data_IF_805770429182
#
_entry.id   IF_805770429182
#
_cell.length_a   1.000
_cell.length_b   1.000
_cell.length_c   1.000
_cell.angle_alpha   90.00
_cell.angle_beta   90.00
_cell.angle_gamma   90.00
#
_symmetry.space_group_name_H-M   'P 1'
#
loop_
_entity.id
_entity.type
_entity.pdbx_description
1 polymer ?
#
# COMPACT_ATOMS: atom_id res chain seq x y z
N UNK A 1 -63.93 41.39 29.31
CA UNK A 1 -63.06 40.98 28.10
C UNK A 1 -61.88 40.40 28.53
N UNK A 2 -61.45 39.28 27.62
CA UNK A 2 -60.18 38.40 27.17
C UNK A 2 -59.24 38.50 28.73
N UNK A 3 -58.48 36.91 28.91
CA UNK A 3 -58.50 36.17 28.61
C UNK A 3 -57.83 34.96 29.61
N UNK A 4 -58.29 33.62 29.55
CA UNK A 4 -57.80 32.70 30.83
C UNK A 4 -56.85 31.86 30.56
N UNK A 5 -55.93 31.23 30.90
CA UNK A 5 -54.91 30.92 31.16
C UNK A 5 -54.01 29.85 30.48
N UNK A 6 -53.18 29.60 30.10
CA UNK A 6 -52.35 27.97 29.75
C UNK A 6 -52.78 27.00 30.25
N UNK A 7 -53.01 26.29 29.54
CA UNK A 7 -53.52 24.53 30.02
C UNK A 7 -52.07 24.01 29.09
N UNK A 8 -51.80 23.83 30.49
CA UNK A 8 -50.33 22.03 30.45
C UNK A 8 -50.96 21.38 30.05
N UNK A 9 -50.68 20.54 28.66
CA UNK A 9 -50.87 19.32 27.99
C UNK A 9 -49.76 18.53 28.31
N UNK A 10 -50.00 16.97 29.09
CA UNK A 10 -48.62 16.02 29.12
C UNK A 10 -48.73 15.56 27.71
N UNK A 11 -47.46 15.66 27.92
CA UNK A 11 -46.52 15.07 26.84
C UNK A 11 -46.23 13.72 26.93
N UNK A 12 -46.15 12.29 26.62
CA UNK A 12 -46.53 11.16 26.52
C UNK A 12 -45.50 10.68 26.09
N UNK A 13 -44.94 9.47 27.61
CA UNK A 13 -43.93 8.80 27.62
C UNK A 13 -44.02 7.55 25.89
N UNK A 14 -43.20 8.25 25.66
CA UNK A 14 -42.96 7.01 24.58
C UNK A 14 -41.73 6.25 24.64
N UNK A 15 -41.70 5.29 25.61
CA UNK A 15 -40.45 4.36 25.43
C UNK A 15 -39.94 3.43 24.05
N UNK A 16 -39.22 4.09 23.31
CA UNK A 16 -38.46 3.65 22.22
C UNK A 16 -37.24 2.90 22.82
N UNK A 17 -37.48 1.73 22.70
CA UNK A 17 -36.66 0.15 22.44
C UNK A 17 -36.12 0.62 21.31
N UNK A 18 -35.26 1.43 20.93
CA UNK A 18 -34.31 1.09 19.33
C UNK A 18 -33.10 -0.01 20.16
N UNK A 19 -33.08 -0.84 20.23
CA UNK A 19 -32.40 -1.77 20.17
C UNK A 19 -31.45 -1.85 18.76
N UNK A 20 -30.00 -1.56 19.48
CA UNK A 20 -28.70 -1.71 18.49
C UNK A 20 -29.27 -2.95 17.52
N UNK A 21 -29.15 -2.72 16.33
CA UNK A 21 -29.10 -4.11 15.53
C UNK A 21 -27.82 -4.00 15.27
N UNK A 22 -27.00 -4.28 16.11
CA UNK A 22 -25.40 -5.02 15.37
C UNK A 22 -26.19 -5.75 14.51
N UNK A 23 -25.93 -5.14 13.08
CA UNK A 23 -26.03 -6.13 11.53
C UNK A 23 -24.56 -7.31 12.41
N UNK A 24 -24.79 -8.45 12.32
CA UNK A 24 -24.05 -9.21 13.36
C UNK A 24 -23.53 -9.84 11.77
N UNK A 25 -22.41 -9.40 11.38
CA UNK A 25 -21.94 -10.24 10.14
C UNK A 25 -21.69 -11.19 10.12
N UNK A 26 -23.03 -12.10 9.16
CA UNK A 26 -23.36 -13.74 9.04
C UNK A 26 -22.50 -14.00 7.90
N UNK A 27 -21.07 -14.59 8.23
CA UNK A 27 -20.37 -14.87 7.75
C UNK A 27 -21.13 -15.57 5.96
N UNK A 28 -21.44 -15.54 4.83
CA UNK A 28 -21.70 -16.32 3.78
C UNK A 28 -21.06 -18.23 4.00
N UNK A 29 -22.45 -19.23 3.70
CA UNK A 29 -21.68 -20.46 3.81
C UNK A 29 -21.01 -20.73 3.64
N UNK A 30 -20.64 -20.21 2.05
CA UNK A 30 -18.89 -20.75 1.59
C UNK A 30 -17.85 -20.30 1.86
N UNK A 31 -18.00 -19.16 3.00
CA UNK A 31 -16.80 -18.39 3.90
C UNK A 31 -16.48 -19.03 4.98
N UNK A 32 -17.50 -19.73 6.14
CA UNK A 32 -17.24 -20.46 6.69
C UNK A 32 -16.35 -22.23 6.46
N UNK A 33 -16.63 -22.52 5.22
CA UNK A 33 -16.37 -23.50 4.53
C UNK A 33 -14.11 -23.28 4.41
N UNK A 34 -14.14 -22.29 3.61
CA UNK A 34 -13.02 -21.86 3.49
C UNK A 34 -11.78 -21.43 4.42
N UNK A 35 -12.19 -20.38 5.49
CA UNK A 35 -11.91 -20.32 7.25
C UNK A 35 -11.55 -21.35 7.82
N UNK A 36 -12.69 -22.92 7.93
CA UNK A 36 -12.36 -23.72 8.82
C UNK A 36 -11.06 -24.71 8.19
N UNK A 37 -10.78 -24.90 7.17
CA UNK A 37 -8.68 -25.11 6.80
C UNK A 37 -8.20 -24.32 7.30
N UNK A 38 -8.29 -23.02 7.26
CA UNK A 38 -7.15 -22.01 8.07
C UNK A 38 -6.97 -22.08 9.39
N UNK A 39 -8.75 -22.63 9.94
CA UNK A 39 -8.34 -22.76 11.45
C UNK A 39 -8.14 -23.64 12.43
N UNK A 40 -8.01 -24.36 11.09
CA UNK A 40 -7.72 -26.14 10.93
C UNK A 40 -5.80 -26.29 11.40
N UNK A 41 -5.64 -25.53 10.55
CA UNK A 41 -4.02 -24.98 10.30
C UNK A 41 -3.64 -24.03 11.37
N UNK A 42 -4.31 -23.47 11.62
CA UNK A 42 -3.79 -22.71 13.18
C UNK A 42 -3.95 -22.69 14.26
N UNK A 43 -5.16 -24.18 14.37
CA UNK A 43 -5.06 -24.94 15.33
C UNK A 43 -4.12 -25.99 16.32
N UNK A 44 -3.56 -26.06 14.61
CA UNK A 44 -2.19 -27.44 15.06
C UNK A 44 -1.06 -26.62 15.27
N UNK A 45 -0.91 -25.34 14.52
CA UNK A 45 -0.24 -24.36 14.36
C UNK A 45 0.23 -23.66 15.88
N UNK A 46 -0.95 -23.66 16.55
CA UNK A 46 -0.97 -23.01 17.97
C UNK A 46 -1.03 -23.98 18.90
N UNK A 47 -1.12 -24.90 18.04
CA UNK A 47 -1.02 -26.51 19.66
C UNK A 47 0.98 -26.11 19.32
N UNK A 48 1.25 -26.37 18.67
CA UNK A 48 2.53 -26.39 18.02
C UNK A 48 3.34 -25.34 19.04
N UNK A 49 2.93 -24.20 19.04
CA UNK A 49 3.41 -22.73 19.89
C UNK A 49 3.10 -22.86 20.84
N UNK A 50 2.18 -23.86 21.47
CA UNK A 50 1.57 -23.73 23.02
C UNK A 50 2.55 -24.75 23.91
N UNK A 51 3.14 -26.00 22.95
CA UNK A 51 4.09 -27.12 23.36
C UNK A 51 5.48 -26.03 23.44
N UNK A 52 5.55 -25.21 22.48
CA UNK A 52 6.95 -24.41 22.70
C UNK A 52 6.96 -23.30 23.35
N UNK A 53 5.73 -22.77 23.78
CA UNK A 53 5.68 -21.98 24.75
C UNK A 53 5.25 -22.24 26.39
N UNK A 54 5.00 -23.67 26.07
CA UNK A 54 4.89 -23.97 27.67
C UNK A 54 6.70 -24.60 27.67
N UNK A 55 7.64 -24.52 27.03
CA UNK A 55 9.40 -24.63 26.88
C UNK A 55 9.87 -23.30 27.23
N UNK A 56 8.86 -22.52 26.97
CA UNK A 56 9.89 -20.74 27.25
C UNK A 56 9.68 -20.42 28.63
N UNK A 57 7.57 -20.87 28.87
CA UNK A 57 7.24 -20.18 30.17
C UNK A 57 7.42 -20.96 31.61
N UNK A 58 9.03 -21.79 31.42
CA UNK A 58 9.61 -22.04 32.37
C UNK A 58 10.38 -20.52 33.21
N UNK A 59 10.12 -20.04 32.65
CA UNK A 59 11.76 -18.97 32.67
C UNK A 59 10.95 -17.21 32.74
N UNK A 60 9.83 -16.94 34.57
CA UNK A 60 10.23 -15.30 34.49
C UNK A 60 8.69 -14.67 33.98
N UNK A 61 8.21 -15.01 34.92
CA UNK A 61 6.51 -13.61 34.73
C UNK A 61 7.73 -12.28 35.40
N UNK A 62 6.39 -11.29 35.11
CA UNK A 62 5.88 -10.72 35.71
C UNK A 62 4.72 -9.53 35.14
N UNK A 63 3.92 -8.60 35.63
CA UNK A 63 2.79 -8.46 35.50
C UNK A 63 2.73 -6.33 35.03
N UNK A 64 1.61 -6.31 34.30
CA UNK A 64 0.86 -5.13 33.56
C UNK A 64 0.76 -4.27 34.70
N UNK A 65 0.33 -3.14 34.22
CA UNK A 65 -0.86 -2.71 35.11
C UNK A 65 -1.81 -1.32 33.29
N UNK A 66 -2.99 -1.61 33.99
CA UNK A 66 -3.86 -0.73 32.81
C UNK A 66 -3.71 0.44 33.27
N UNK A 67 -4.08 1.22 32.01
CA UNK A 67 -4.83 3.02 32.02
C UNK A 67 -6.45 2.87 31.23
N UNK A 68 -6.89 4.08 31.65
CA UNK A 68 -8.39 3.99 31.41
C UNK A 68 -8.64 5.34 30.00
N UNK A 69 -9.60 5.53 29.65
CA UNK A 69 -9.82 6.03 28.47
C UNK A 69 -9.81 7.99 28.77
N UNK A 70 -9.90 8.57 27.28
CA UNK A 70 -10.36 9.78 27.45
C UNK A 70 -10.96 10.01 26.19
N UNK A 71 -11.87 11.09 25.90
CA UNK A 71 -12.66 11.36 25.27
C UNK A 71 -12.21 12.07 24.02
N UNK A 72 -13.41 11.88 23.10
CA UNK A 72 -12.99 12.75 21.32
C UNK A 72 -13.95 14.30 21.49
N UNK A 73 -13.36 15.08 20.63
CA UNK A 73 -14.00 15.87 20.05
C UNK A 73 -15.07 15.51 18.68
N UNK A 74 -15.64 16.50 18.09
CA UNK A 74 -16.17 16.51 16.86
C UNK A 74 -16.12 17.01 15.74
N UNK A 75 -16.64 17.29 14.78
CA UNK A 75 -17.11 17.91 13.37
C UNK A 75 -16.50 17.96 12.18
N UNK A 76 -16.56 17.56 10.86
CA UNK A 76 -17.57 17.92 10.19
C UNK A 76 -18.04 17.21 9.39
N UNK A 77 -18.91 16.65 8.52
CA UNK A 77 -19.38 16.23 7.16
C UNK A 77 -20.51 17.07 6.28
N UNK A 78 -20.17 17.01 4.85
CA UNK A 78 -20.84 17.96 3.76
C UNK A 78 -21.94 17.19 3.13
N UNK A 79 -22.85 18.40 2.96
CA UNK A 79 -24.00 17.83 2.31
C UNK A 79 -24.36 17.94 0.56
N UNK A 80 -24.52 16.65 0.86
CA UNK A 80 -25.45 15.99 -0.42
C UNK A 80 -26.77 16.80 -0.80
N UNK A 81 -26.45 16.99 -2.37
CA UNK A 81 -27.20 17.34 -3.49
C UNK A 81 -27.92 16.54 -4.64
N UNK A 82 -29.24 16.16 -4.16
CA UNK A 82 -30.10 15.71 -4.87
C UNK A 82 -29.77 16.18 -6.55
N UNK A 83 -29.60 15.86 -8.15
CA UNK A 83 -30.48 16.28 -8.61
C UNK A 83 -30.73 15.04 -9.95
N UNK A 84 -32.00 14.53 -9.97
CA UNK A 84 -32.68 13.90 -10.84
C UNK A 84 -33.03 14.83 -11.98
N UNK A 85 -33.12 13.94 -13.36
CA UNK A 85 -34.14 14.68 -14.34
C UNK A 85 -33.08 13.60 -15.96
N UNK A 86 -34.24 12.69 -16.05
CA UNK A 86 -33.90 11.93 -17.34
C UNK A 86 -34.40 13.19 -18.85
N UNK A 87 -33.25 12.98 -19.93
CA UNK A 87 -33.47 13.14 -20.98
C UNK A 87 -33.09 11.90 -21.99
N UNK A 88 -33.73 12.51 -23.01
CA UNK A 88 -33.53 11.11 -24.75
C UNK A 88 -32.69 11.08 -25.31
N UNK A 89 -32.01 10.37 -25.95
CA UNK A 89 -31.46 10.36 -26.60
C UNK A 89 -31.02 11.15 -27.78
N UNK A 90 -30.10 12.35 -27.65
CA UNK A 90 -29.63 12.60 -28.89
C UNK A 90 -28.44 12.06 -30.20
N UNK A 91 -28.51 11.58 -31.23
CA UNK A 91 -27.38 11.21 -31.76
C UNK A 91 -26.83 12.18 -32.48
N UNK A 92 -25.68 12.76 -32.03
CA UNK A 92 -24.42 13.76 -32.33
C UNK A 92 -23.51 12.80 -33.38
N UNK A 93 -23.78 13.36 -34.40
CA UNK A 93 -22.48 13.27 -35.36
C UNK A 93 -21.17 13.16 -34.69
N UNK A 94 -20.42 11.71 -34.68
CA UNK A 94 -18.84 11.99 -33.77
C UNK A 94 -18.01 13.19 -34.94
N UNK A 95 -17.78 14.03 -33.94
CA UNK A 95 -16.50 14.39 -33.85
C UNK A 95 -15.51 13.69 -33.40
N UNK A 96 -14.89 13.34 -34.39
CA UNK A 96 -13.43 12.34 -33.08
C UNK A 96 -12.59 13.22 -32.20
N UNK A 97 -13.50 12.87 -30.87
CA UNK A 97 -12.39 13.38 -29.87
C UNK A 97 -11.03 13.20 -29.99
N UNK A 98 -10.40 14.69 -30.09
CA UNK A 98 -8.95 14.55 -30.26
C UNK A 98 -8.21 14.77 -28.90
N UNK A 99 -7.43 13.89 -28.65
CA UNK A 99 -7.27 13.72 -27.26
C UNK A 99 -5.74 15.25 -26.81
N UNK A 100 -5.76 15.55 -25.99
CA UNK A 100 -5.26 16.61 -26.17
C UNK A 100 -3.73 16.61 -25.31
N UNK A 101 -2.49 16.97 -25.88
CA UNK A 101 -1.30 17.00 -25.68
C UNK A 101 -1.05 17.08 -23.87
N UNK A 102 -0.73 16.21 -23.44
CA UNK A 102 -0.29 16.04 -21.86
C UNK A 102 1.16 16.66 -21.86
N UNK A 103 1.08 17.64 -21.17
CA UNK A 103 2.63 17.48 -20.47
C UNK A 103 3.12 17.09 -19.69
N UNK A 104 4.44 16.14 -19.73
CA UNK A 104 4.65 15.63 -18.73
C UNK A 104 6.05 16.74 -17.64
N UNK A 105 5.97 16.49 -16.34
CA UNK A 105 7.00 16.67 -15.66
C UNK A 105 8.41 15.98 -16.53
N UNK A 106 9.17 16.90 -16.45
CA UNK A 106 10.22 16.94 -17.38
C UNK A 106 11.12 16.32 -15.68
N UNK A 107 11.91 14.95 -15.65
CA UNK A 107 12.91 14.30 -14.89
C UNK A 107 13.75 15.69 -14.62
N UNK A 108 13.77 16.23 -13.28
CA UNK A 108 14.44 17.39 -12.75
C UNK A 108 16.06 16.97 -13.05
N UNK A 109 16.54 17.89 -14.19
CA UNK A 109 18.00 17.93 -14.82
C UNK A 109 18.06 18.60 -13.20
N UNK A 110 19.67 18.03 -12.51
CA UNK A 110 20.35 18.98 -11.85
C UNK A 110 20.05 20.97 -12.01
N UNK A 111 19.13 21.22 -10.71
CA UNK A 111 19.12 22.93 -10.98
C UNK A 111 20.68 23.21 -11.63
N UNK A 112 20.36 24.30 -12.38
CA UNK A 112 21.70 24.94 -12.27
C UNK A 112 21.41 26.30 -11.89
N UNK A 113 21.90 26.72 -10.45
CA UNK A 113 21.45 27.43 -10.09
C UNK A 113 21.52 29.30 -10.62
N UNK A 114 20.76 29.67 -11.14
CA UNK A 114 20.81 31.02 -11.44
C UNK A 114 19.49 32.14 -11.14
N UNK A 115 19.51 33.05 -10.33
CA UNK A 115 20.14 34.28 -10.39
C UNK A 115 20.50 34.76 -9.23
N UNK A 116 21.47 36.17 -9.30
CA UNK A 116 22.29 36.27 -8.06
C UNK A 116 21.43 37.36 -7.07
N UNK A 117 21.16 36.54 -5.78
CA UNK A 117 21.20 37.56 -4.55
C UNK A 117 22.26 37.60 -3.51
N UNK A 118 22.81 38.98 -3.74
CA UNK A 118 23.55 39.34 -2.99
C UNK A 118 25.31 39.02 -3.44
N UNK A 119 26.40 39.51 -3.51
CA UNK A 119 27.77 39.35 -3.82
C UNK A 119 28.02 37.97 -2.75
N UNK A 120 28.02 36.70 -3.12
CA UNK A 120 28.49 35.97 -2.61
C UNK A 120 29.61 35.96 -1.40
N UNK A 121 29.39 35.68 -0.29
CA UNK A 121 30.70 35.77 0.89
C UNK A 121 32.02 34.81 0.00
N UNK A 122 33.02 36.16 0.39
CA UNK A 122 34.02 35.71 0.21
C UNK A 122 34.33 34.54 0.01
N UNK A 123 34.45 33.48 -0.54
CA UNK A 123 35.12 32.11 -0.54
C UNK A 123 36.09 32.01 0.80
N UNK A 124 35.69 31.13 2.02
CA UNK A 124 36.82 31.32 3.21
C UNK A 124 37.69 30.20 2.64
N UNK A 125 39.18 31.13 2.94
CA UNK A 125 40.62 30.37 2.85
C UNK A 125 40.34 29.18 3.94
N UNK A 126 40.36 27.71 3.38
CA UNK A 126 39.86 26.75 4.26
C UNK A 126 40.95 26.24 5.31
N UNK A 127 42.23 26.44 4.65
CA UNK A 127 43.00 26.59 5.83
C UNK A 127 43.28 27.47 7.24
N UNK A 128 43.32 28.82 6.43
CA UNK A 128 42.82 29.89 7.71
C UNK A 128 41.65 29.75 9.04
N UNK A 129 40.66 29.22 8.37
CA UNK A 129 39.58 28.76 9.52
C UNK A 129 40.02 27.29 10.76
N UNK A 130 40.81 26.95 9.63
CA UNK A 130 41.77 25.85 11.06
C UNK A 130 42.80 26.29 11.66
N UNK A 131 43.04 27.50 11.46
CA UNK A 131 44.40 27.85 12.38
C UNK A 131 43.84 28.47 13.38
N UNK A 132 42.20 29.21 13.36
CA UNK A 132 41.76 29.91 14.34
C UNK A 132 41.77 29.24 15.54
N UNK A 133 41.34 30.21 16.96
CA UNK A 133 41.07 29.49 18.22
C UNK A 133 40.16 29.17 17.95
N UNK A 134 39.58 28.41 19.14
CA UNK A 134 38.38 27.03 19.44
C UNK A 134 37.44 28.35 19.71
N UNK A 135 37.60 29.56 20.31
CA UNK A 135 36.85 31.02 20.57
C UNK A 135 36.62 31.64 19.85
N UNK A 136 37.37 31.27 18.81
CA UNK A 136 37.20 32.61 17.36
C UNK A 136 36.52 31.98 16.03
N UNK A 137 36.45 30.57 16.07
CA UNK A 137 35.81 29.51 15.46
C UNK A 137 34.21 29.57 15.81
N UNK A 138 34.10 29.48 17.04
CA UNK A 138 32.83 29.19 17.76
C UNK A 138 31.79 30.73 17.16
N UNK A 139 32.96 31.96 17.97
CA UNK A 139 32.36 33.65 17.10
C UNK A 139 31.66 33.15 15.79
N UNK A 140 33.08 33.10 14.51
CA UNK A 140 32.72 32.89 13.39
C UNK A 140 31.24 32.29 13.00
N UNK A 141 31.09 30.78 13.78
CA UNK A 141 30.25 29.85 13.75
C UNK A 141 28.93 30.50 14.21
N UNK A 142 28.77 31.31 15.27
CA UNK A 142 27.38 31.94 15.51
C UNK A 142 27.12 33.28 14.62
N UNK A 143 28.23 33.84 14.07
CA UNK A 143 27.58 35.01 13.39
C UNK A 143 27.12 34.10 11.56
N UNK A 144 27.27 33.01 11.32
CA UNK A 144 27.06 32.45 10.16
C UNK A 144 25.55 31.79 10.66
N UNK A 145 25.57 31.09 11.90
CA UNK A 145 24.51 30.81 12.26
C UNK A 145 23.42 31.88 12.07
N UNK A 146 23.57 32.59 12.63
CA UNK A 146 22.42 33.93 12.66
C UNK A 146 21.97 34.49 11.37
N UNK A 147 23.02 35.00 10.11
CA UNK A 147 22.85 35.33 8.92
C UNK A 147 22.38 34.57 8.44
N UNK A 148 22.13 33.13 8.27
CA UNK A 148 21.12 31.90 7.80
C UNK A 148 19.67 32.33 8.76
N UNK A 149 19.98 32.23 9.81
CA UNK A 149 18.64 31.81 10.36
C UNK A 149 17.85 33.40 10.52
N UNK A 150 18.58 34.41 10.72
CA UNK A 150 17.75 35.91 10.59
C UNK A 150 18.52 36.39 9.77
N UNK A 151 18.29 36.56 8.19
CA UNK A 151 19.48 36.85 7.49
C UNK A 151 18.79 38.61 7.28
N UNK A 152 17.58 38.92 7.89
CA UNK A 152 16.73 40.59 7.34
C UNK A 152 17.87 41.36 8.83
N UNK A 153 18.18 40.57 9.50
CA UNK A 153 18.96 41.61 11.04
C UNK A 153 20.56 41.56 11.32
N UNK A 154 20.63 39.74 10.51
CA UNK A 154 22.09 39.93 10.74
C UNK A 154 23.03 39.66 9.15
N UNK A 155 22.43 40.28 8.06
CA UNK A 155 23.03 40.09 6.99
C UNK A 155 24.44 40.47 6.73
N UNK A 156 25.44 40.48 6.62
CA UNK A 156 26.66 39.99 6.70
C UNK A 156 27.65 40.38 7.67
N UNK A 157 26.95 39.62 8.64
CA UNK A 157 27.51 39.54 9.93
C UNK A 157 28.37 38.55 9.97
N UNK A 158 28.88 37.27 9.30
CA UNK A 158 29.19 36.33 9.22
C UNK A 158 30.84 37.05 8.75
N UNK A 159 30.94 37.79 7.53
CA UNK A 159 31.67 38.93 6.46
C UNK A 159 32.06 39.71 7.62
N UNK A 160 31.88 40.39 8.89
CA UNK A 160 31.98 41.24 9.79
C UNK A 160 33.09 40.52 10.89
N UNK A 161 32.50 39.67 10.88
CA UNK A 161 33.37 38.77 11.89
C UNK A 161 34.74 38.22 11.52
N UNK A 162 34.54 37.69 10.56
CA UNK A 162 35.67 37.13 9.66
C UNK A 162 36.67 38.48 9.45
N UNK A 163 36.37 39.33 8.85
CA UNK A 163 37.40 40.31 8.64
C UNK A 163 38.09 40.82 10.03
N UNK A 164 37.22 41.38 11.27
CA UNK A 164 37.67 41.10 12.41
C UNK A 164 38.82 39.86 12.60
N UNK A 165 38.33 39.06 12.63
CA UNK A 165 39.57 37.71 13.00
C UNK A 165 40.81 38.36 12.26
N UNK A 166 40.57 38.42 11.05
CA UNK A 166 41.67 38.62 10.06
C UNK A 166 42.82 40.05 10.38
N UNK A 167 41.70 41.02 10.73
CA UNK A 167 42.50 42.22 11.37
C UNK A 167 43.30 42.14 12.53
N UNK A 168 42.41 41.27 13.45
CA UNK A 168 42.76 41.19 15.00
C UNK A 168 44.36 40.32 14.75
N UNK A 169 44.84 39.37 14.21
CA UNK A 169 45.79 38.35 13.52
C UNK A 169 46.92 39.34 13.42
N UNK A 170 45.96 39.81 12.45
CA UNK A 170 47.59 41.20 11.93
C UNK A 170 47.43 41.98 13.04
N UNK A 171 46.71 42.89 13.71
CA UNK A 171 47.37 43.45 14.80
C UNK A 171 48.18 43.18 15.98
N UNK A 172 48.06 41.76 16.16
CA UNK A 172 48.76 40.99 17.47
C UNK A 172 50.10 40.29 16.68
N UNK A 173 50.23 39.85 15.12
CA UNK A 173 51.67 39.93 14.63
C UNK A 173 51.74 41.18 14.12
N UNK A 174 51.48 42.07 14.20
CA UNK A 174 52.40 44.07 14.22
C UNK A 174 52.96 44.36 15.87
N UNK A 175 52.51 43.52 16.70
CA UNK A 175 52.64 43.74 17.92
C UNK A 175 53.73 43.04 18.86
N UNK A 176 54.10 41.86 17.87
CA UNK A 176 55.41 41.04 18.39
C UNK A 176 54.95 40.39 19.90
N UNK A 177 55.92 39.81 20.50
CA UNK A 177 55.77 39.22 21.63
C UNK A 177 55.66 40.52 23.13
N UNK A 178 56.14 41.51 22.54
CA UNK A 178 55.71 42.16 23.96
C UNK A 178 54.13 42.87 23.97
N UNK A 179 53.56 42.02 22.98
CA UNK A 179 51.82 42.30 22.52
C UNK A 179 50.90 42.76 24.48
N UNK A 180 51.29 43.82 25.12
CA UNK A 180 50.02 44.24 26.43
C UNK A 180 48.31 44.10 25.96
N UNK A 181 47.76 43.27 26.03
CA UNK A 181 46.65 42.65 26.25
C UNK A 181 45.98 43.84 27.01
N UNK A 182 46.13 44.35 28.25
CA UNK A 182 45.79 45.61 29.12
C UNK A 182 45.68 46.84 28.25
N UNK A 183 46.42 46.99 27.11
CA UNK A 183 46.95 48.57 26.43
C UNK A 183 45.56 49.09 26.19
N UNK A 184 45.85 50.50 26.38
CA UNK A 184 44.37 51.30 25.99
C UNK A 184 44.40 51.33 24.41
N UNK A 185 45.53 51.08 23.52
CA UNK A 185 45.63 50.83 21.88
C UNK A 185 44.66 49.92 21.86
N UNK A 186 45.02 48.60 22.34
CA UNK A 186 44.72 47.22 21.93
C UNK A 186 42.58 47.46 22.78
N UNK A 187 42.52 47.92 23.62
CA UNK A 187 41.12 47.80 24.13
C UNK A 187 40.38 48.76 23.28
N UNK A 188 40.73 50.09 22.79
CA UNK A 188 40.16 50.86 21.56
C UNK A 188 39.83 50.30 20.63
N UNK A 189 41.04 48.95 19.94
CA UNK A 189 40.63 48.10 18.73
C UNK A 189 39.89 47.09 18.71
N UNK A 190 39.55 46.95 19.99
CA UNK A 190 38.42 45.87 20.22
C UNK A 190 37.29 46.47 20.02
N UNK A 191 37.14 47.40 20.79
CA UNK A 191 35.85 48.35 20.81
C UNK A 191 35.60 48.68 19.57
N UNK A 192 36.31 49.11 18.95
CA UNK A 192 35.90 49.86 17.23
C UNK A 192 35.78 48.62 16.01
N UNK A 193 36.73 47.03 16.30
CA UNK A 193 36.23 46.79 15.42
C UNK A 193 35.56 45.30 15.70
N UNK A 194 35.53 44.87 16.66
CA UNK A 194 35.09 43.85 17.66
C UNK A 194 33.23 43.58 17.15
N UNK A 195 32.51 42.58 16.07
CA UNK A 195 31.30 42.74 16.50
C UNK A 195 30.71 41.77 17.25
N UNK A 196 29.83 42.94 17.78
CA UNK A 196 29.96 42.41 19.46
C UNK A 196 28.22 41.32 19.52
N UNK A 197 28.19 40.77 19.51
CA UNK A 197 26.44 40.08 19.61
C UNK A 197 26.09 40.50 21.43
N UNK A 198 25.26 41.04 21.45
CA UNK A 198 24.52 41.21 22.77
C UNK A 198 24.50 39.94 23.91
N UNK A 199 24.28 39.59 24.75
CA UNK A 199 24.33 38.44 25.88
C UNK A 199 23.16 38.06 25.61
N UNK A 200 21.91 38.61 25.37
CA UNK A 200 20.27 38.07 25.01
C UNK A 200 20.65 37.44 23.19
N UNK A 201 21.42 38.07 22.51
CA UNK A 201 21.63 37.31 21.05
C UNK A 201 22.73 35.87 21.04
N UNK A 202 23.36 35.93 21.96
CA UNK A 202 24.44 34.61 22.35
C UNK A 202 23.41 33.81 22.82
N UNK A 203 22.30 33.92 23.89
CA UNK A 203 21.75 33.05 24.45
C UNK A 203 20.40 33.10 23.67
N UNK A 204 19.83 33.56 22.34
CA UNK A 204 19.00 33.47 21.58
C UNK A 204 20.13 32.29 20.60
N UNK A 205 20.87 32.44 19.87
CA UNK A 205 21.83 31.56 19.39
C UNK A 205 22.03 30.18 20.05
N UNK A 206 22.27 30.17 21.36
CA UNK A 206 22.28 28.98 21.95
C UNK A 206 21.12 28.02 21.83
N UNK A 207 19.66 28.95 22.97
CA UNK A 207 19.12 28.37 23.01
C UNK A 207 18.14 27.81 21.60
N UNK A 208 18.27 28.45 20.15
CA UNK A 208 18.10 28.09 18.82
C UNK A 208 18.45 26.89 18.69
N UNK A 209 19.95 26.97 18.81
CA UNK A 209 20.48 25.62 18.23
C UNK A 209 19.97 24.50 19.11
N UNK A 210 20.16 24.35 20.57
CA UNK A 210 19.39 23.38 21.33
C UNK A 210 17.94 23.19 20.84
N UNK A 211 17.30 24.28 20.29
CA UNK A 211 15.85 23.75 19.85
C UNK A 211 15.57 22.91 18.50
N UNK A 212 16.47 23.50 17.64
CA UNK A 212 17.19 22.98 16.33
C UNK A 212 17.99 21.52 16.61
N UNK A 213 18.58 21.06 17.15
CA UNK A 213 18.95 19.70 17.59
C UNK A 213 18.07 18.77 18.30
N UNK A 214 16.91 19.44 19.47
CA UNK A 214 16.07 18.67 20.05
C UNK A 214 15.05 18.36 18.94
N UNK A 215 14.52 19.22 18.09
CA UNK A 215 13.48 18.75 16.70
C UNK A 215 14.09 18.02 15.56
N UNK A 216 15.59 18.12 15.95
CA UNK A 216 16.14 17.33 14.71
C UNK A 216 16.67 15.76 15.20
N UNK A 217 16.49 15.51 16.96
CA UNK A 217 16.44 14.08 17.05
C UNK A 217 14.60 13.38 17.21
N UNK A 218 13.72 15.11 17.78
CA UNK A 218 12.54 14.56 17.67
C UNK A 218 11.05 14.03 17.10
N UNK A 219 11.84 14.94 15.70
CA UNK A 219 10.73 14.91 14.49
C UNK A 219 11.18 13.87 13.51
N UNK A 220 11.73 13.06 13.76
CA UNK A 220 11.79 11.43 13.44
C UNK A 220 11.65 10.71 13.79
N UNK A 221 11.55 10.61 15.38
CA UNK A 221 10.70 9.99 16.16
C UNK A 221 9.14 9.91 16.19
N UNK A 222 8.77 11.28 16.35
CA UNK A 222 7.73 11.67 16.02
C UNK A 222 6.92 11.44 15.08
N UNK A 223 7.43 11.34 13.40
CA UNK A 223 6.97 10.88 12.18
C UNK A 223 7.20 8.82 12.49
N UNK A 224 7.48 8.64 13.04
CA UNK A 224 7.38 7.08 13.46
C UNK A 224 6.53 6.69 14.55
N UNK A 225 6.27 7.39 15.16
CA UNK A 225 4.93 7.36 16.05
C UNK A 225 3.84 7.42 15.44
N UNK A 226 3.27 8.39 14.76
CA UNK A 226 2.46 9.31 14.08
C UNK A 226 2.17 7.73 13.36
N UNK A 227 3.31 7.26 12.22
CA UNK A 227 3.02 6.32 11.34
C UNK A 227 2.75 5.29 11.92
N UNK A 228 2.98 4.41 13.05
CA UNK A 228 2.79 3.75 13.58
C UNK A 228 1.72 4.09 14.44
N UNK A 229 0.89 4.98 15.07
CA UNK A 229 -0.46 5.10 15.13
C UNK A 229 -1.05 4.96 13.96
N UNK A 230 -1.32 5.53 12.99
CA UNK A 230 -1.87 5.08 11.97
C UNK A 230 -1.64 3.71 11.08
N UNK A 231 -0.60 3.06 11.34
CA UNK A 231 -0.64 1.77 11.00
C UNK A 231 -1.85 0.63 11.85
N UNK A 232 -1.69 0.92 13.36
CA UNK A 232 -2.34 0.65 14.70
C UNK A 232 -3.94 0.38 13.76
N UNK A 233 -4.77 1.72 13.54
CA UNK A 233 -6.48 1.85 12.91
C UNK A 233 -6.26 1.87 11.86
N UNK A 234 -5.41 1.77 10.57
CA UNK A 234 -5.44 1.26 9.49
C UNK A 234 -5.71 -0.32 8.91
N UNK A 235 -4.46 -0.73 9.21
CA UNK A 235 -4.22 -2.26 9.38
C UNK A 235 -5.57 -3.11 9.60
N UNK A 236 -6.32 -3.07 10.61
CA UNK A 236 -7.70 -3.69 10.85
C UNK A 236 -8.47 -3.86 9.95
N UNK A 237 -8.42 -2.13 9.42
CA UNK A 237 -9.80 -2.08 8.03
C UNK A 237 -9.01 -3.10 6.95
N UNK A 238 -7.85 -2.83 6.93
CA UNK A 238 -7.29 -3.63 5.55
C UNK A 238 -7.67 -4.76 5.55
N UNK A 239 -7.24 -5.81 6.95
CA UNK A 239 -7.99 -7.12 7.05
C UNK A 239 -9.64 -7.17 6.76
N UNK A 240 -10.17 -6.51 7.24
CA UNK A 240 -11.77 -6.58 7.19
C UNK A 240 -11.85 -6.17 5.72
N UNK A 241 -11.10 -5.20 5.17
CA UNK A 241 -11.71 -5.17 3.88
C UNK A 241 -11.05 -6.02 3.03
N UNK A 242 -10.02 -6.72 3.30
CA UNK A 242 -9.47 -8.19 2.63
C UNK A 242 -10.23 -9.66 2.92
N UNK A 243 -10.94 -9.34 3.77
CA UNK A 243 -11.91 -10.97 4.11
C UNK A 243 -13.28 -10.62 3.60
N UNK A 244 -13.26 -9.27 3.01
CA UNK A 244 -14.87 -9.18 2.30
C UNK A 244 -14.47 -9.34 0.79
N UNK A 245 -13.61 -9.11 0.07
CA UNK A 245 -12.62 -9.39 -1.18
C UNK A 245 -12.73 -11.11 -1.22
N UNK A 246 -11.79 -11.64 -0.18
CA UNK A 246 -12.21 -13.04 0.09
C UNK A 246 -12.95 -13.77 -0.50
N UNK A 247 -14.31 -13.62 0.50
CA UNK A 247 -15.69 -13.91 0.66
C UNK A 247 -16.31 -13.79 -0.85
N UNK A 248 -16.66 -12.30 -1.26
CA UNK A 248 -16.91 -12.11 -2.61
C UNK A 248 -15.63 -13.14 -3.61
N UNK A 249 -14.82 -13.05 -3.45
CA UNK A 249 -13.63 -14.84 -4.91
C UNK A 249 -14.24 -15.53 -4.55
N UNK A 250 -14.53 -16.42 -3.04
CA UNK A 250 -14.94 -17.46 -2.19
C UNK A 250 -16.34 -18.11 -3.07
N UNK A 251 -17.07 -16.59 -3.40
CA UNK A 251 -18.45 -16.83 -3.91
C UNK A 251 -18.52 -16.93 -5.46
N UNK A 252 -17.70 -16.86 -5.92
CA UNK A 252 -17.73 -16.16 -7.41
C UNK A 252 -16.63 -16.99 -8.48
N UNK A 253 -15.34 -17.37 -7.67
CA UNK A 253 -14.54 -17.55 -8.61
C UNK A 253 -14.66 -19.63 -8.55
N UNK A 254 -15.11 -19.95 -7.97
CA UNK A 254 -15.79 -21.50 -8.41
C UNK A 254 -16.38 -21.96 -9.55
N UNK A 255 -16.21 -22.95 -10.39
CA UNK A 255 -16.66 -23.17 -11.06
C UNK A 255 -18.40 -23.63 -11.07
N UNK A 256 -19.18 -23.52 -11.72
CA UNK A 256 -20.82 -23.13 -11.26
C UNK A 256 -20.78 -25.32 -10.68
N UNK A 257 -20.82 -25.65 -11.48
CA UNK A 257 -20.65 -27.39 -11.18
C UNK A 257 -20.04 -27.35 -9.71
N UNK A 258 -18.83 -26.96 -9.28
CA UNK A 258 -18.50 -27.25 -8.04
C UNK A 258 -19.16 -26.20 -6.69
N UNK A 259 -19.39 -25.08 -7.29
CA UNK A 259 -19.98 -24.48 -6.37
C UNK A 259 -21.73 -24.97 -5.91
N UNK A 260 -22.07 -25.59 -7.21
CA UNK A 260 -23.69 -25.64 -6.30
C UNK A 260 -23.44 -27.34 -5.91
N UNK A 261 -22.41 -27.97 -5.83
CA UNK A 261 -22.29 -29.49 -5.44
C UNK A 261 -21.76 -28.91 -3.89
N UNK A 262 -21.14 -27.77 -3.42
CA UNK A 262 -20.53 -27.32 -2.69
C UNK A 262 -21.72 -26.82 -1.92
N UNK A 263 -22.76 -25.84 -2.03
CA UNK A 263 -24.04 -25.60 -1.29
C UNK A 263 -24.83 -26.84 -1.15
N UNK A 264 -25.35 -27.77 -2.44
CA UNK A 264 -25.87 -29.15 -1.76
C UNK A 264 -25.44 -29.87 -0.64
N UNK A 265 -24.18 -30.45 -0.80
CA UNK A 265 -23.84 -31.10 0.87
C UNK A 265 -23.51 -30.20 1.80
N UNK A 266 -23.58 -28.85 1.64
CA UNK A 266 -23.47 -27.81 3.13
C UNK A 266 -24.84 -27.92 3.49
N UNK A 267 -25.89 -27.76 2.69
CA UNK A 267 -27.20 -27.55 3.31
C UNK A 267 -27.52 -29.55 4.26
N UNK A 268 -27.21 -30.37 2.95
CA UNK A 268 -27.09 -31.62 3.44
C UNK A 268 -26.51 -31.94 5.33
N UNK A 269 -25.47 -31.33 5.14
CA UNK A 269 -24.33 -32.07 6.25
C UNK A 269 -24.01 -30.88 7.27
N UNK A 270 -23.96 -29.54 7.01
CA UNK A 270 -23.33 -28.23 7.61
C UNK A 270 -22.34 -27.76 6.57
N UNK A 271 -21.81 -26.50 7.11
CA UNK A 271 -20.96 -26.59 6.48
C UNK A 271 -19.44 -27.00 6.67
N UNK A 272 -18.86 -27.61 7.73
CA UNK A 272 -17.24 -28.32 7.86
C UNK A 272 -17.58 -29.98 6.92
N UNK A 273 -18.77 -30.52 7.50
CA UNK A 273 -18.77 -32.04 6.55
C UNK A 273 -19.04 -31.48 5.48
N UNK A 274 -19.91 -30.51 4.87
CA UNK A 274 -20.51 -30.53 3.47
C UNK A 274 -18.95 -30.22 2.91
N UNK A 275 -18.31 -29.20 3.11
CA UNK A 275 -16.94 -28.91 2.46
C UNK A 275 -15.98 -30.59 2.70
N UNK A 276 -15.89 -31.09 3.62
CA UNK A 276 -15.08 -32.47 3.38
C UNK A 276 -15.88 -33.44 2.25
N UNK A 277 -17.42 -33.36 2.17
CA UNK A 277 -18.11 -34.48 1.48
C UNK A 277 -18.10 -33.72 -0.26
N UNK A 278 -17.93 -32.50 -0.40
CA UNK A 278 -17.64 -31.84 -1.74
C UNK A 278 -15.91 -32.23 -1.93
N UNK A 279 -15.56 -32.22 -1.15
CA UNK A 279 -13.76 -32.12 -1.82
C UNK A 279 -13.72 -33.85 -1.97
N UNK A 280 -14.86 -35.00 -1.10
CA UNK A 280 -14.14 -36.08 -1.98
C UNK A 280 -14.72 -36.49 -3.70
N UNK A 281 -15.57 -35.28 -4.10
CA UNK A 281 -15.95 -35.76 -5.11
C UNK A 281 -15.30 -34.41 -5.94
N UNK A 282 -14.77 -33.27 -5.52
CA UNK A 282 -14.41 -32.07 -6.23
C UNK A 282 -12.92 -31.35 -5.48
N UNK A 283 -11.93 -32.26 -4.98
CA UNK A 283 -11.06 -31.99 -4.14
C UNK A 283 -10.13 -31.16 -4.68
N UNK A 284 -9.63 -31.77 -6.26
CA UNK A 284 -8.48 -30.97 -6.91
C UNK A 284 -8.83 -29.09 -7.09
N UNK A 285 -10.11 -29.64 -7.70
CA UNK A 285 -10.37 -28.40 -8.28
C UNK A 285 -10.78 -26.82 -6.76
N UNK A 286 -11.00 -27.87 -5.51
CA UNK A 286 -11.45 -26.99 -4.58
C UNK A 286 -10.15 -26.69 -3.87
N UNK A 287 -9.30 -27.79 -3.97
CA UNK A 287 -7.76 -27.37 -3.23
C UNK A 287 -7.06 -26.30 -4.34
N UNK A 288 -7.05 -26.83 -6.22
CA UNK A 288 -6.69 -25.16 -6.58
C UNK A 288 -6.81 -24.07 -6.66
N UNK A 289 -8.72 -24.12 -6.54
CA UNK A 289 -8.92 -22.66 -6.37
C UNK A 289 -8.68 -22.45 -4.86
N UNK A 290 -8.55 -22.48 -4.12
CA UNK A 290 -7.85 -21.90 -2.52
C UNK A 290 -6.46 -21.63 -2.49
N UNK A 291 -5.80 -21.88 -3.25
CA UNK A 291 -4.13 -22.10 -3.91
C UNK A 291 -4.18 -20.51 -4.45
N UNK A 292 -4.80 -20.34 -5.23
CA UNK A 292 -5.21 -19.27 -6.19
C UNK A 292 -5.60 -18.26 -5.85
N UNK A 293 -6.61 -18.23 -4.82
CA UNK A 293 -7.81 -17.56 -4.06
C UNK A 293 -6.70 -17.22 -3.11
N UNK A 294 -5.87 -17.72 -2.07
CA UNK A 294 -4.85 -17.06 -1.44
C UNK A 294 -3.72 -16.20 -1.74
N UNK A 295 -3.01 -16.78 -2.81
CA UNK A 295 -1.94 -15.90 -3.35
C UNK A 295 -3.10 -14.29 -4.26
N UNK A 296 -3.69 -14.24 -4.58
CA UNK A 296 -4.76 -13.33 -5.18
C UNK A 296 -4.68 -12.70 -4.07
N UNK A 297 -5.76 -13.10 -2.69
CA UNK A 297 -5.87 -12.31 -1.75
C UNK A 297 -5.03 -11.49 -1.04
N UNK A 298 -3.78 -12.18 -1.02
CA UNK A 298 -2.52 -11.72 -0.09
C UNK A 298 -1.82 -10.82 -1.14
N UNK A 299 -1.95 -10.73 -2.79
CA UNK A 299 -1.31 -9.62 -3.42
C UNK A 299 -2.67 -8.63 -3.35
N UNK A 300 -3.67 -9.17 -3.22
CA UNK A 300 -4.88 -7.27 -2.92
C UNK A 300 -4.28 -7.11 -2.08
N UNK A 301 -4.05 -7.59 -0.70
CA UNK A 301 -3.86 -6.99 0.76
C UNK A 301 -2.45 -6.00 0.28
N UNK A 302 -1.09 -6.56 0.03
CA UNK A 302 -0.37 -6.33 0.34
C UNK A 302 -0.74 -4.66 -1.46
N UNK A 303 -1.71 -4.66 -1.75
CA UNK A 303 -1.85 -3.60 -2.74
C UNK A 303 -2.26 -2.19 -1.87
N UNK A 304 -3.52 -2.81 -0.73
CA UNK A 304 -4.50 -1.84 0.07
C UNK A 304 -3.12 -1.23 0.70
N UNK A 305 -2.13 -2.19 1.87
CA UNK A 305 -1.36 -1.60 2.23
C UNK A 305 -0.07 -0.35 1.62
N UNK A 306 0.15 -1.02 -0.02
CA UNK A 306 1.18 0.21 -0.41
C UNK A 306 0.84 1.45 -0.83
N UNK A 307 -1.01 1.28 -1.32
CA UNK A 307 -1.81 2.37 -1.64
C UNK A 307 -2.34 3.04 -0.62
N UNK A 308 -2.79 3.03 0.59
CA UNK A 308 -3.00 3.09 1.92
C UNK A 308 -1.72 3.95 2.56
N UNK A 309 -2.28 5.69 2.66
CA UNK A 309 -1.17 6.59 2.89
C UNK A 309 -1.23 7.51 4.07
N UNK A 310 -0.66 7.52 4.91
CA UNK A 310 -0.59 8.54 5.99
C UNK A 310 -0.45 9.70 5.41
N UNK A 311 -1.90 10.65 5.68
CA UNK A 311 -2.46 12.17 5.41
C UNK A 311 -1.02 12.55 5.58
N UNK A 312 -0.39 12.66 6.86
CA UNK A 312 0.26 13.97 7.72
C UNK A 312 1.96 13.64 6.98
N UNK A 313 2.35 12.25 6.89
CA UNK A 313 3.47 11.33 6.90
C UNK A 313 3.85 10.82 5.17
N UNK A 314 2.81 10.98 4.63
CA UNK A 314 2.55 10.54 3.14
C UNK A 314 3.27 9.22 2.98
N UNK A 315 3.41 8.58 3.71
CA UNK A 315 4.57 6.90 4.25
C UNK A 315 3.34 5.78 3.59
N UNK A 316 3.17 5.10 3.09
CA UNK A 316 2.21 4.27 2.96
C UNK A 316 2.57 2.87 3.99
N UNK A 317 1.51 2.24 4.54
CA UNK A 317 1.44 1.19 5.31
C UNK A 317 2.49 0.12 5.07
N UNK A 318 2.50 -0.05 3.81
CA UNK A 318 3.79 -0.74 3.56
C UNK A 318 4.83 -0.47 2.69
N UNK A 319 6.22 0.07 2.73
CA UNK A 319 6.68 0.83 1.81
C UNK A 319 7.43 -0.48 0.80
N UNK A 320 6.80 -0.29 -0.19
CA UNK A 320 7.68 -0.71 -1.62
C UNK A 320 9.34 -1.32 -1.68
N UNK A 321 9.28 -3.10 -1.43
CA UNK A 321 10.47 -3.27 -1.15
C UNK A 321 11.05 -2.59 -3.18
N UNK A 322 12.49 -2.38 -2.71
CA UNK A 322 13.41 -1.76 -3.82
C UNK A 322 14.46 -2.84 -3.56
N UNK A 323 14.55 -4.15 -3.26
CA UNK A 323 15.67 -5.25 -3.23
C UNK A 323 15.13 -6.07 -3.35
N UNK A 324 15.91 -7.48 -4.03
CA UNK A 324 15.48 -8.58 -4.03
C UNK A 324 15.86 -9.08 -2.71
N UNK A 325 16.58 -8.56 -2.07
CA UNK A 325 16.27 -9.06 0.22
C UNK A 325 15.67 -8.89 0.52
N UNK A 326 14.59 -8.52 0.36
CA UNK A 326 13.43 -7.93 0.76
C UNK A 326 12.21 -9.42 0.48
N UNK A 327 11.75 -9.92 1.58
CA UNK A 327 10.85 -11.05 1.26
C UNK A 327 9.38 -10.44 0.63
N UNK A 328 9.12 -9.60 0.37
CA UNK A 328 8.14 -8.99 -0.44
C UNK A 328 8.07 -8.26 -1.65
N UNK A 329 9.27 -8.28 -1.73
CA UNK A 329 10.07 -8.09 -3.69
C UNK A 329 9.53 -8.63 -5.08
N UNK A 330 9.67 -10.10 -4.45
CA UNK A 330 8.96 -10.77 -5.57
C UNK A 330 6.96 -10.48 -5.91
N UNK A 331 6.35 -10.35 -4.29
CA UNK A 331 5.33 -9.72 -4.90
C UNK A 331 4.81 -8.49 -4.86
N UNK A 332 5.72 -7.05 -4.86
CA UNK A 332 5.73 -5.47 -5.31
C UNK A 332 5.93 -6.15 -7.05
N UNK A 333 6.86 -6.80 -7.49
CA UNK A 333 7.12 -7.15 -8.61
C UNK A 333 6.15 -7.60 -9.40
N UNK A 334 5.12 -8.40 -8.73
CA UNK A 334 3.90 -9.37 -9.75
C UNK A 334 3.05 -8.10 -9.71
N UNK A 335 2.60 -7.35 -8.33
CA UNK A 335 1.65 -6.49 -8.32
C UNK A 335 2.08 -5.21 -9.53
N UNK A 336 2.78 -4.79 -9.40
CA UNK A 336 3.53 -3.78 -10.43
C UNK A 336 3.42 -4.52 -12.03
N UNK A 337 3.60 -5.56 -12.05
CA UNK A 337 3.13 -6.35 -13.63
C UNK A 337 1.50 -5.87 -13.54
N UNK A 338 0.83 -6.71 -12.79
CA UNK A 338 -0.69 -6.54 -12.94
C UNK A 338 -1.09 -5.25 -13.21
N UNK A 339 -0.71 -4.19 -12.49
CA UNK A 339 -1.08 -2.80 -12.40
C UNK A 339 -0.67 -2.15 -13.79
N UNK A 340 0.33 -2.52 -14.34
CA UNK A 340 0.60 -2.13 -15.77
C UNK A 340 -0.38 -3.11 -16.63
N UNK A 341 -0.52 -4.03 -16.18
CA UNK A 341 -1.52 -5.23 -17.37
C UNK A 341 -2.56 -4.07 -17.51
N UNK A 342 -3.31 -4.52 -16.43
CA UNK A 342 -4.90 -3.59 -15.81
C UNK A 342 -4.63 -2.12 -16.94
N UNK A 343 -3.79 -1.18 -16.90
CA UNK A 343 -3.37 -0.33 -17.06
C UNK A 343 -3.45 0.19 -18.73
N UNK A 344 -2.46 -0.61 -19.33
CA UNK A 344 -2.07 -0.55 -20.77
C UNK A 344 -3.18 -1.35 -21.32
N UNK A 345 -3.61 -2.54 -20.88
CA UNK A 345 -5.19 -3.14 -21.77
C UNK A 345 -5.75 -2.37 -21.86
N UNK A 346 -6.26 -2.01 -20.96
CA UNK A 346 -7.90 -0.50 -21.11
C UNK A 346 -7.23 0.45 -21.52
N UNK A 347 -5.97 1.07 -22.49
CA UNK A 347 -5.55 1.59 -22.71
C UNK A 347 -5.59 1.83 -23.81
N UNK A 348 -5.30 0.57 -24.23
CA UNK A 348 -5.13 -0.16 -25.69
C UNK A 348 -6.29 -0.63 -26.21
N UNK A 349 -7.10 -1.22 -25.05
CA UNK A 349 -8.45 -2.15 -25.88
C UNK A 349 -9.96 -1.63 -25.32
N UNK A 350 -9.57 -0.63 -24.66
CA UNK A 350 -11.32 -0.23 -24.29
C UNK A 350 -11.88 0.53 -25.64
N UNK A 351 -12.41 0.77 -25.39
CA UNK A 351 -13.36 2.16 -26.60
C UNK A 351 -13.18 3.15 -26.23
N UNK A 352 -12.79 4.52 -27.35
CA UNK A 352 -12.34 5.77 -26.95
C UNK A 352 -13.42 6.63 -25.94
N UNK A 353 -14.64 6.52 -25.87
CA UNK A 353 -15.80 6.49 -25.24
C UNK A 353 -16.04 6.37 -23.80
N UNK A 354 -15.08 4.94 -23.25
CA UNK A 354 -14.50 4.67 -21.96
C UNK A 354 -13.44 5.06 -21.58
N UNK A 355 -12.74 5.41 -22.49
CA UNK A 355 -10.98 6.24 -22.14
C UNK A 355 -11.03 7.53 -22.06
N UNK A 356 -12.86 8.25 -22.54
CA UNK A 356 -12.84 9.87 -21.91
C UNK A 356 -13.84 9.51 -21.13
N UNK A 357 -13.56 9.96 -19.83
CA UNK A 357 -14.94 10.14 -18.32
C UNK A 357 -14.28 11.36 -18.07
N UNK A 358 -15.52 12.07 -17.80
CA UNK A 358 -16.02 13.65 -17.25
C UNK A 358 -14.88 14.57 -17.65
N UNK A 359 -15.28 14.64 -18.70
CA UNK A 359 -13.87 15.30 -19.95
C UNK A 359 -12.46 14.94 -19.67
N UNK A 360 -12.16 14.21 -18.83
CA UNK A 360 -10.64 13.88 -18.62
C UNK A 360 -10.58 12.60 -19.82
N UNK A 361 -9.07 12.11 -19.73
CA UNK A 361 -8.67 11.25 -20.44
C UNK A 361 -7.96 10.06 -19.43
N UNK A 362 -8.44 9.27 -20.35
CA UNK A 362 -7.65 8.28 -19.43
C UNK A 362 -5.80 8.15 -19.70
N UNK A 363 -4.96 7.59 -18.61
CA UNK A 363 -3.49 7.44 -18.53
C UNK A 363 -3.57 6.49 -17.38
N UNK A 364 -2.39 5.78 -17.66
CA UNK A 364 -1.69 4.79 -16.95
C UNK A 364 -1.61 5.62 -15.36
N UNK A 365 -1.58 4.42 -14.26
CA UNK A 365 -1.18 5.39 -12.78
C UNK A 365 0.03 5.51 -12.81
N UNK A 366 0.94 5.38 -13.58
CA UNK A 366 2.36 5.65 -13.67
C UNK A 366 2.41 6.93 -14.58
N UNK A 367 1.74 7.05 -15.71
CA UNK A 367 1.74 8.58 -16.51
C UNK A 367 1.47 9.09 -15.46
N UNK A 368 -0.28 9.04 -14.93
CA UNK A 368 -0.60 9.94 -13.95
C UNK A 368 0.16 10.58 -13.08
N UNK A 369 1.34 9.92 -12.65
CA UNK A 369 1.91 10.46 -11.19
C UNK A 369 3.12 11.64 -12.01
N UNK A 370 3.66 11.14 -13.48
CA UNK A 370 4.46 12.12 -13.89
C UNK A 370 3.97 13.32 -14.64
N UNK A 371 2.38 13.20 -14.66
CA UNK A 371 2.09 14.62 -14.78
C UNK A 371 1.65 15.98 -14.14
N UNK A 372 2.09 16.70 -14.57
CA UNK A 372 1.84 18.13 -14.00
C UNK A 372 0.15 18.41 -13.40
N UNK A 373 0.59 19.60 -12.47
CA UNK A 373 -1.38 19.24 -11.54
C UNK A 373 -2.07 20.25 -12.84
N UNK A 374 -1.68 20.89 -13.59
CA UNK A 374 -2.48 21.24 -14.73
C UNK A 374 -2.61 20.20 -15.74
N UNK A 375 -1.79 19.46 -16.55
CA UNK A 375 -2.38 18.24 -16.87
C UNK A 375 -2.89 17.01 -16.11
N UNK A 376 -2.73 16.80 -15.10
CA UNK A 376 -3.95 16.09 -14.11
C UNK A 376 -5.14 16.61 -13.97
N UNK A 377 -5.58 17.88 -14.14
CA UNK A 377 -7.13 17.88 -14.30
C UNK A 377 -7.51 17.55 -15.58
N UNK A 378 -6.78 17.05 -16.60
CA UNK A 378 -7.38 17.07 -17.92
C UNK A 378 -7.44 15.45 -18.13
N UNK A 379 -7.12 14.67 -17.33
CA UNK A 379 -6.48 13.38 -17.16
C UNK A 379 -7.24 12.52 -15.80
N UNK A 380 -7.59 11.53 -16.03
CA UNK A 380 -8.18 10.75 -15.14
C UNK A 380 -7.08 8.85 -15.49
N UNK A 381 -7.06 8.58 -14.33
CA UNK A 381 -6.43 7.13 -13.96
C UNK A 381 -7.93 6.48 -13.39
N UNK A 382 -7.04 5.11 -13.04
CA UNK A 382 -7.85 4.70 -12.17
C UNK A 382 -7.36 4.55 -10.70
N UNK A 383 -8.62 4.63 -10.18
CA UNK A 383 -9.24 4.22 -8.38
C UNK A 383 -8.53 3.42 -8.04
N UNK A 384 -7.71 2.68 -7.09
CA UNK A 384 -7.54 1.83 -5.98
C UNK A 384 -8.78 1.07 -6.44
N UNK A 385 -9.96 1.23 -5.72
CA UNK A 385 -11.14 0.35 -5.98
C UNK A 385 -11.69 -0.42 -7.43
N UNK A 386 -11.26 0.34 -8.31
CA UNK A 386 -11.36 -0.21 -9.81
C UNK A 386 -10.35 -1.04 -10.18
N UNK A 387 -9.08 -0.88 -9.30
CA UNK A 387 -8.06 -1.68 -9.87
C UNK A 387 -8.21 -3.10 -9.49
N UNK A 388 -8.66 -2.74 -7.78
CA UNK A 388 -8.81 -4.16 -7.13
C UNK A 388 -9.97 -4.90 -7.71
N UNK A 389 -11.09 -4.04 -8.56
CA UNK A 389 -11.89 -4.58 -9.00
C UNK A 389 -11.56 -5.52 -10.28
N UNK A 390 -10.79 -4.74 -11.14
CA UNK A 390 -9.78 -5.91 -11.87
C UNK A 390 -9.29 -6.58 -11.33
N UNK A 391 -8.24 -6.49 -10.50
CA UNK A 391 -7.53 -8.02 -9.73
C UNK A 391 -9.11 -8.46 -9.52
N UNK A 392 -9.65 -8.54 -8.23
CA UNK A 392 -10.73 -9.49 -8.37
C UNK A 392 -11.29 -10.37 -9.38
N UNK A 393 -11.56 -9.81 -10.82
CA UNK A 393 -11.53 -10.12 -11.99
C UNK A 393 -10.81 -11.36 -13.07
N UNK A 394 -9.55 -10.93 -12.51
CA UNK A 394 -8.28 -11.58 -12.98
C UNK A 394 -7.93 -13.25 -12.42
N UNK A 395 -8.74 -13.06 -10.66
CA UNK A 395 -7.97 -13.95 -9.89
C UNK A 395 -9.23 -14.97 -10.12
N UNK A 396 -10.64 -14.23 -10.61
CA UNK A 396 -11.67 -15.58 -11.10
C UNK A 396 -10.96 -16.46 -12.88
N UNK A 397 -10.72 -15.59 -13.18
CA UNK A 397 -10.15 -16.09 -14.66
C UNK A 397 -8.82 -17.31 -14.24
N UNK A 398 -8.20 -16.63 -13.37
CA UNK A 398 -6.73 -17.62 -12.66
C UNK A 398 -7.04 -19.07 -12.35
N UNK A 399 -8.72 -18.74 -11.43
CA UNK A 399 -8.90 -20.33 -11.16
C UNK A 399 -9.83 -21.09 -11.72
N UNK A 400 -10.32 -20.21 -12.57
CA UNK A 400 -10.89 -20.93 -13.81
C UNK A 400 -9.53 -22.11 -14.93
N UNK A 401 -8.69 -21.09 -15.27
CA UNK A 401 -7.61 -21.70 -15.84
C UNK A 401 -6.97 -22.78 -15.04
N UNK A 402 -6.43 -22.67 -13.92
CA UNK A 402 -5.55 -23.30 -13.01
C UNK A 402 -6.30 -24.65 -13.23
N UNK A 403 -7.45 -24.37 -12.48
CA UNK A 403 -8.46 -26.20 -12.39
C UNK A 403 -8.08 -26.93 -13.83
N UNK A 404 -8.73 -26.00 -14.95
CA UNK A 404 -8.63 -26.99 -16.37
C UNK A 404 -7.04 -27.28 -16.67
N UNK A 405 -5.92 -26.81 -16.36
CA UNK A 405 -4.59 -26.71 -16.63
C UNK A 405 -4.49 -28.00 -15.80
N UNK A 406 -4.75 -28.29 -14.66
CA UNK A 406 -4.71 -29.27 -13.55
C UNK A 406 -5.13 -31.07 -13.81
N UNK A 407 -6.72 -30.26 -14.43
CA UNK A 407 -7.73 -31.26 -14.83
C UNK A 407 -6.76 -32.09 -16.20
N UNK A 408 -6.12 -31.17 -16.87
CA UNK A 408 -5.64 -31.38 -17.98
C UNK A 408 -4.30 -32.34 -18.02
N UNK A 409 -3.48 -31.69 -17.06
CA UNK A 409 -2.73 -32.87 -16.69
C UNK A 409 -2.93 -33.88 -16.07
N UNK A 410 -3.76 -33.60 -15.21
CA UNK A 410 -4.14 -35.42 -14.44
C UNK A 410 -4.60 -36.19 -15.53
N UNK A 411 -5.31 -36.19 -16.53
CA UNK A 411 -5.69 -36.73 -17.90
C UNK A 411 -4.80 -36.96 -18.33
N UNK A 412 -4.16 -36.41 -18.51
CA UNK A 412 -2.56 -37.04 -19.54
C UNK A 412 -1.71 -37.60 -18.74
N UNK A 413 -2.07 -37.94 -17.65
CA UNK A 413 -1.33 -39.22 -16.70
C UNK A 413 -2.17 -40.30 -16.58
N UNK A 414 -3.15 -40.36 -17.48
CA UNK A 414 -3.84 -41.84 -17.56
C UNK A 414 -5.23 -41.30 -15.94
N UNK A 415 -5.20 -40.90 -15.55
CA UNK A 415 -6.01 -40.72 -14.34
C UNK A 415 -7.46 -39.94 -15.06
N UNK A 416 -8.57 -40.53 -14.80
CA UNK A 416 -10.01 -40.07 -15.26
C UNK A 416 -10.53 -40.00 -14.15
N UNK A 417 -11.97 -39.14 -13.90
CA UNK A 417 -12.63 -38.80 -13.05
C UNK A 417 -13.74 -40.15 -12.95
N UNK A 418 -13.84 -40.73 -11.93
CA UNK A 418 -14.97 -41.58 -11.97
C UNK A 418 -15.85 -40.95 -11.65
N UNK A 419 -16.64 -40.29 -12.19
CA UNK A 419 -18.40 -39.57 -11.62
C UNK A 419 -19.24 -40.41 -11.36
N UNK A 420 -19.39 -41.34 -10.37
CA UNK A 420 -20.08 -42.22 -9.79
C UNK A 420 -21.39 -41.58 -9.72
N UNK A 421 -21.95 -41.13 -11.17
CA UNK A 421 -22.98 -40.54 -11.16
C UNK A 421 -23.52 -39.47 -12.55
N UNK A 422 -22.69 -39.91 -13.25
CA UNK A 422 -23.17 -39.89 -14.80
C UNK A 422 -24.65 -40.44 -15.05
N UNK A 423 -26.05 -40.22 -14.83
CA UNK A 423 -26.89 -40.95 -15.16
C UNK A 423 -26.18 -41.01 -16.88
N UNK A 424 -26.13 -42.20 -17.25
CA UNK A 424 -26.23 -43.00 -18.69
C UNK A 424 -27.15 -42.47 -19.18
N UNK A 425 -27.46 -41.38 -19.85
CA UNK A 425 -28.73 -41.21 -21.03
C UNK A 425 -29.14 -42.68 -21.78
N UNK A 426 -30.40 -43.36 -21.18
CA UNK A 426 -30.84 -44.84 -20.89
C UNK A 426 -31.14 -45.42 -22.24
N UNK A 427 -29.71 -45.77 -23.01
CA UNK A 427 -29.89 -45.91 -24.06
C UNK A 427 -31.38 -47.27 -24.53
N UNK A 428 -32.07 -47.30 -25.37
CA UNK A 428 -33.08 -48.46 -25.04
C UNK A 428 -32.41 -49.48 -25.49
N UNK A 429 -32.99 -50.59 -25.17
CA UNK A 429 -32.33 -51.87 -25.03
C UNK A 429 -32.33 -51.72 -26.81
N UNK A 430 -30.71 -51.84 -27.14
CA UNK A 430 -30.47 -52.94 -28.47
C UNK A 430 -30.92 -54.07 -29.02
N UNK A 431 -32.48 -54.57 -29.51
CA UNK A 431 -32.48 -55.82 -29.92
C UNK A 431 -30.98 -56.54 -30.47
N UNK A 432 -31.15 -57.51 -29.81
CA UNK A 432 -30.01 -58.79 -29.67
C UNK A 432 -30.42 -58.98 -30.87
N UNK A 433 -29.95 -58.66 -32.24
CA UNK A 433 -29.66 -59.99 -33.63
C UNK A 433 -28.85 -61.20 -33.02
N UNK A 434 -28.87 -62.33 -33.48
CA UNK A 434 -28.01 -63.42 -33.42
C UNK A 434 -26.63 -63.12 -33.83
N UNK A 435 -25.42 -63.90 -33.22
CA UNK A 435 -24.18 -64.27 -33.78
C UNK A 435 -24.45 -64.62 -35.14
N UNK A 436 -23.55 -64.81 -36.32
CA UNK A 436 -22.57 -65.46 -36.69
C UNK A 436 -21.23 -65.99 -36.74
N UNK A 437 -20.49 -66.86 -36.77
CA UNK A 437 -19.15 -67.47 -36.23
C UNK A 437 -18.67 -67.17 -37.13
N UNK A 438 -17.41 -66.62 -37.00
CA UNK A 438 -16.16 -66.32 -37.81
C UNK A 438 -14.64 -65.68 -38.44
N UNK A 439 -13.67 -66.45 -37.60
CA UNK A 439 -12.30 -65.98 -37.82
C UNK A 439 -11.83 -65.26 -37.19
N UNK A 440 -10.63 -66.45 -36.65
CA UNK A 440 -9.15 -65.53 -35.81
C UNK A 440 -8.05 -65.72 -37.40
N UNK A 441 -7.03 -64.95 -37.15
CA UNK A 441 -6.57 -63.79 -36.59
C UNK A 441 -6.00 -62.91 -37.32
N UNK A 442 -4.93 -61.93 -37.42
CA UNK A 442 -3.93 -61.52 -37.60
C UNK A 442 -2.72 -60.40 -36.71
N UNK A 443 -1.79 -60.88 -36.39
CA UNK A 443 -0.41 -60.13 -36.35
C UNK A 443 -0.46 -58.59 -35.45
N UNK A 444 0.65 -58.99 -34.46
CA UNK A 444 1.65 -57.62 -34.38
C UNK A 444 2.20 -57.61 -35.10
N UNK A 445 3.09 -56.22 -35.35
CA UNK A 445 4.27 -56.35 -34.43
C UNK A 445 4.70 -54.98 -33.78
N UNK A 446 5.91 -55.02 -33.07
CA UNK A 446 6.02 -54.18 -32.12
C UNK A 446 6.95 -53.23 -32.50
N UNK A 447 7.31 -51.71 -32.13
CA UNK A 447 7.99 -50.93 -31.87
C UNK A 447 8.56 -49.63 -31.14
N UNK A 448 9.15 -49.97 -30.44
CA UNK A 448 10.13 -48.85 -30.28
C UNK A 448 9.60 -48.20 -28.51
N UNK A 449 10.38 -48.55 -27.18
CA UNK A 449 10.25 -47.94 -26.40
C UNK A 449 11.49 -46.85 -26.30
N UNK A 450 11.27 -45.62 -25.77
CA UNK A 450 12.39 -44.86 -25.52
C UNK A 450 11.64 -43.86 -23.84
N UNK A 451 12.62 -43.90 -22.80
CA UNK A 451 12.44 -43.22 -21.74
C UNK A 451 12.19 -41.90 -21.99
N UNK A 452 11.00 -41.88 -21.06
CA UNK A 452 10.85 -39.90 -21.11
C UNK A 452 12.27 -39.22 -20.37
N UNK A 453 12.48 -38.50 -20.63
CA UNK A 453 13.46 -37.55 -19.92
C UNK A 453 13.03 -37.04 -18.25
N UNK A 454 13.68 -36.96 -17.56
CA UNK A 454 13.30 -36.33 -15.78
C UNK A 454 12.72 -35.20 -15.64
N UNK A 455 11.97 -34.64 -15.63
CA UNK A 455 11.81 -33.23 -14.87
C UNK A 455 11.77 -33.23 -13.83
N UNK A 456 12.65 -32.21 -13.65
CA UNK A 456 12.69 -31.22 -12.52
C UNK A 456 11.72 -30.83 -12.11
N UNK A 457 11.35 -30.50 -10.37
CA UNK A 457 9.65 -29.50 -10.36
C UNK A 457 10.43 -28.14 -10.33
N UNK A 458 10.11 -27.50 -11.04
CA UNK A 458 10.09 -25.54 -10.72
C UNK A 458 8.43 -25.42 -10.92
N UNK A 459 7.86 -25.60 -9.77
CA UNK A 459 6.68 -25.13 -9.24
C UNK A 459 7.28 -23.20 -8.91
N UNK A 460 6.60 -22.50 -9.86
CA UNK A 460 6.43 -20.94 -9.27
C UNK A 460 6.20 -20.10 -10.59
N UNK A 461 4.99 -19.74 -10.89
CA UNK A 461 4.50 -18.59 -11.51
C UNK A 461 3.09 -18.85 -12.53
N UNK A 462 2.31 -18.72 -11.32
CA UNK A 462 0.99 -19.11 -11.86
C UNK A 462 0.16 -17.95 -12.93
N UNK A 463 0.68 -16.34 -11.85
CA UNK A 463 -0.29 -15.11 -12.36
C UNK A 463 0.68 -14.52 -13.29
N UNK A 464 1.71 -14.86 -13.82
CA UNK A 464 2.70 -13.92 -14.95
C UNK A 464 2.45 -14.52 -16.80
N UNK A 465 1.56 -15.34 -16.75
CA UNK A 465 1.83 -16.38 -18.26
C UNK A 465 -0.02 -15.85 -18.84
N UNK A 466 -0.92 -14.84 -18.31
CA UNK A 466 -2.09 -14.76 -18.62
C UNK A 466 -2.03 -13.62 -19.73
N UNK A 467 -1.49 -13.23 -20.30
CA UNK A 467 -0.99 -11.59 -21.34
C UNK A 467 -0.61 -12.51 -22.90
N UNK A 468 -0.85 -13.58 -22.86
CA UNK A 468 -0.93 -14.46 -24.35
C UNK A 468 -1.47 -14.97 -24.63
N UNK A 469 -3.16 -14.42 -25.02
CA UNK A 469 -4.57 -15.24 -25.68
C UNK A 469 -4.80 -14.22 -26.39
#
# INVERSE_FOLDING_TARGET
MSTPPDTIEPVAESTGDEALKEEQFVPTLVQRLLDADVLITDENEAKKKEEADRLAAEEDGKETPEAKPVEKPAGDAPVEKKVDAEGKPIKMRGAKLQRPALKFQEPEKPVPTEKPAAAPPSKPDPNWEKSLEDNEKKALNDARYLEQRFPERYAGMAARQEKFLRDHAKYVEEQGEDFDIESAEYKGFLEKNQPRLTDDEREMVATTRVKDEVNKEWSGKHADLQHKLYARDEEPKVEREVQQIWTELANSALPENVANHLVEMNTKHGAVKGLEEAKKTFGIEIETAQMVLKEATADIKEFLRITRRDPETNRPLAQTASSPADPHYEQHVRLTNVLDSICNDFKEKAPENQQYRNGKWFVTRDEYLRLTPESRAKAWSFTNEEIIAQMKGMAKGAVSNAIKQRLAYIEERGFRRNISGSVQPNNPPRNQTPRTPGGSPVATPAGGGEPPPAINPQVTTILGNLTKG
#
